data_IF_843445749965
#
_entry.id   IF_843445749965
#
_cell.length_a   1.000
_cell.length_b   1.000
_cell.length_c   1.000
_cell.angle_alpha   90.00
_cell.angle_beta   90.00
_cell.angle_gamma   90.00
#
_symmetry.space_group_name_H-M   'P 1'
#
loop_
_entity.id
_entity.type
_entity.pdbx_description
1 polymer ?
#
# COMPACT_ATOMS: atom_id res chain seq x y z
N UNK A 1 15.12 -17.95 26.64
CA UNK A 1 14.61 -17.43 25.28
C UNK A 1 13.39 -17.43 24.90
N UNK A 2 12.33 -17.68 24.90
CA UNK A 2 11.42 -18.37 24.73
C UNK A 2 11.45 -18.06 22.63
N UNK A 3 11.90 -18.87 21.57
CA UNK A 3 11.48 -18.78 20.52
C UNK A 3 10.30 -18.32 20.18
N UNK A 4 9.74 -17.13 19.95
CA UNK A 4 8.32 -16.66 18.83
C UNK A 4 8.16 -17.82 18.02
N UNK A 5 7.02 -18.66 18.34
CA UNK A 5 6.45 -18.87 16.87
C UNK A 5 6.26 -18.74 15.75
N UNK A 6 6.48 -18.99 14.97
CA UNK A 6 5.99 -18.73 13.67
C UNK A 6 5.28 -19.18 13.21
N UNK A 7 3.85 -18.74 13.64
CA UNK A 7 2.25 -18.60 13.12
C UNK A 7 1.33 -18.40 12.53
N UNK A 8 2.51 -17.39 10.91
CA UNK A 8 1.27 -16.94 9.99
C UNK A 8 2.63 -16.50 9.08
N UNK A 9 2.09 -16.25 7.87
CA UNK A 9 3.17 -15.92 6.45
C UNK A 9 3.52 -14.49 6.36
N UNK A 10 2.54 -13.90 7.27
CA UNK A 10 3.22 -12.81 7.60
C UNK A 10 4.74 -12.46 8.23
N UNK A 11 4.75 -12.80 9.65
CA UNK A 11 5.89 -13.19 10.78
C UNK A 11 6.92 -13.97 9.91
N UNK A 12 6.37 -14.78 8.80
CA UNK A 12 7.88 -15.72 8.54
C UNK A 12 8.54 -14.89 7.36
N UNK A 13 7.82 -13.54 6.46
CA UNK A 13 8.36 -12.73 6.07
C UNK A 13 8.88 -11.84 6.52
N UNK A 14 8.24 -10.97 7.93
CA UNK A 14 9.07 -10.17 8.89
C UNK A 14 10.30 -10.97 9.06
N UNK A 15 10.33 -11.70 9.77
CA UNK A 15 11.69 -12.38 10.05
C UNK A 15 12.75 -12.78 8.83
N UNK A 16 12.17 -13.17 7.83
CA UNK A 16 13.26 -13.41 6.77
C UNK A 16 13.88 -11.97 6.18
N UNK A 17 12.77 -10.40 6.23
CA UNK A 17 13.37 -9.37 5.99
C UNK A 17 14.02 -8.94 7.17
N UNK A 18 14.44 -9.55 7.99
CA UNK A 18 15.15 -9.25 9.67
C UNK A 18 16.45 -9.59 9.25
N UNK A 19 16.59 -10.97 8.95
CA UNK A 19 17.54 -12.07 9.16
C UNK A 19 18.48 -11.89 7.94
N UNK A 20 17.77 -11.23 6.36
CA UNK A 20 18.23 -10.42 5.43
C UNK A 20 19.22 -9.24 5.43
N UNK A 21 18.41 -8.04 6.45
CA UNK A 21 19.18 -7.44 6.71
C UNK A 21 20.30 -7.47 7.47
N UNK A 22 20.18 -8.41 8.26
CA UNK A 22 21.37 -8.59 9.53
C UNK A 22 21.13 -7.91 11.03
N UNK A 23 19.27 -7.52 11.15
CA UNK A 23 18.51 -6.99 12.05
C UNK A 23 18.55 -7.80 13.08
N UNK A 24 18.62 -9.10 13.36
CA UNK A 24 18.26 -9.71 14.53
C UNK A 24 18.47 -9.83 16.05
N UNK A 25 19.56 -8.98 16.24
CA UNK A 25 20.25 -8.21 17.66
C UNK A 25 19.31 -6.97 17.88
N UNK A 26 18.41 -6.39 17.18
CA UNK A 26 17.71 -5.61 17.39
C UNK A 26 16.90 -5.78 17.74
N UNK A 27 15.99 -6.98 17.49
CA UNK A 27 14.78 -7.45 16.81
C UNK A 27 13.91 -7.86 18.69
N UNK A 28 12.23 -7.39 19.04
CA UNK A 28 12.01 -7.52 20.26
C UNK A 28 11.65 -6.53 20.32
N UNK A 29 10.11 -5.29 20.39
CA UNK A 29 9.72 -4.46 20.84
C UNK A 29 8.99 -4.59 22.31
N UNK A 30 9.51 -4.32 22.76
CA UNK A 30 8.57 -4.38 24.53
C UNK A 30 7.61 -3.27 24.49
N UNK A 31 6.40 -3.65 24.99
CA UNK A 31 4.94 -3.05 25.16
C UNK A 31 3.77 -4.15 26.22
N UNK A 32 3.39 -3.35 26.69
CA UNK A 32 2.03 -3.67 27.42
C UNK A 32 2.16 -5.25 27.97
N UNK A 33 4.21 -5.48 28.17
CA UNK A 33 4.41 -6.67 29.19
C UNK A 33 4.68 -8.17 28.09
N UNK A 34 4.92 -7.52 26.90
CA UNK A 34 4.52 -8.18 25.71
C UNK A 34 6.11 -7.58 25.10
N UNK A 35 6.66 -9.08 24.47
CA UNK A 35 7.48 -8.41 23.56
C UNK A 35 7.22 -9.37 21.95
N UNK A 36 7.32 -8.28 21.22
CA UNK A 36 6.73 -8.83 19.61
C UNK A 36 8.41 -8.63 18.60
N UNK A 37 8.69 -10.11 18.75
CA UNK A 37 10.16 -10.15 17.99
C UNK A 37 10.21 -9.79 16.44
N UNK A 38 9.26 -9.73 16.05
CA UNK A 38 8.88 -9.79 14.62
C UNK A 38 8.84 -7.95 14.48
N UNK A 39 9.40 -6.91 15.35
CA UNK A 39 9.62 -5.50 15.09
C UNK A 39 11.16 -5.20 16.18
N UNK A 40 11.54 -3.95 15.58
CA UNK A 40 12.75 -3.94 15.89
C UNK A 40 12.72 -3.46 17.45
N UNK A 41 14.00 -3.59 18.41
CA UNK A 41 13.80 -2.63 19.82
C UNK A 41 13.20 -1.51 19.75
N UNK A 42 12.53 -1.46 21.29
CA UNK A 42 12.43 -0.17 21.60
C UNK A 42 13.52 0.79 21.28
N UNK A 43 15.02 0.68 21.15
CA UNK A 43 15.95 1.14 21.65
C UNK A 43 16.35 1.79 19.72
N UNK A 44 16.59 0.47 18.98
CA UNK A 44 16.40 0.68 17.53
C UNK A 44 15.69 1.18 17.01
N UNK A 45 14.57 1.52 17.10
CA UNK A 45 13.40 2.01 16.45
C UNK A 45 13.90 3.58 17.04
N UNK A 46 13.52 4.14 18.22
CA UNK A 46 13.87 5.49 18.67
C UNK A 46 15.27 5.77 18.33
N UNK A 47 16.69 5.15 17.51
CA UNK A 47 17.26 5.77 16.86
C UNK A 47 17.39 5.98 15.48
N UNK A 48 16.57 4.54 14.69
CA UNK A 48 16.02 5.21 13.74
C UNK A 48 15.05 6.48 13.46
N UNK A 49 14.76 6.94 14.70
CA UNK A 49 13.66 8.12 14.66
C UNK A 49 14.35 8.98 14.75
N UNK A 50 15.57 9.36 15.15
CA UNK A 50 16.45 10.67 15.77
C UNK A 50 17.09 10.55 14.16
N UNK A 51 17.20 9.50 13.56
CA UNK A 51 18.58 9.70 12.01
C UNK A 51 17.33 10.28 11.20
N UNK A 52 16.46 9.88 11.54
CA UNK A 52 15.10 10.59 10.60
C UNK A 52 15.13 12.07 10.41
N UNK A 53 14.97 12.50 8.91
CA UNK A 53 15.09 13.69 9.09
C UNK A 53 13.44 14.58 8.99
N UNK A 54 14.04 15.63 10.43
CA UNK A 54 12.75 16.07 11.17
C UNK A 54 11.19 16.72 10.25
N UNK A 55 11.28 17.11 9.00
CA UNK A 55 10.15 16.74 8.10
C UNK A 55 9.69 15.81 7.45
N UNK A 56 10.50 14.37 7.43
CA UNK A 56 9.81 12.82 6.85
C UNK A 56 9.33 12.46 8.17
N UNK A 57 9.86 12.48 9.67
CA UNK A 57 9.18 12.39 10.81
C UNK A 57 8.26 12.76 11.17
N UNK A 58 7.64 14.05 10.39
CA UNK A 58 6.13 15.45 10.83
C UNK A 58 5.19 14.25 9.91
N UNK A 59 5.78 13.58 8.51
CA UNK A 59 4.81 13.55 7.63
C UNK A 59 3.98 12.27 8.57
N UNK A 60 5.11 11.19 9.12
CA UNK A 60 4.31 10.21 9.65
C UNK A 60 3.54 9.96 11.00
N UNK A 61 4.07 11.56 12.12
CA UNK A 61 3.17 11.84 12.72
C UNK A 61 2.07 12.40 12.64
N UNK A 62 2.05 12.92 12.06
CA UNK A 62 0.67 14.03 11.07
C UNK A 62 -0.26 12.87 10.18
N UNK A 63 0.19 11.59 9.85
CA UNK A 63 -0.60 10.84 9.48
C UNK A 63 -1.62 9.84 9.67
N UNK A 64 -2.55 10.00 9.30
CA UNK A 64 -4.17 9.40 9.96
C UNK A 64 -3.81 7.75 10.09
N UNK A 65 -2.62 7.24 9.20
CA UNK A 65 -2.87 5.93 9.79
C UNK A 65 -1.89 5.37 10.80
N UNK A 66 -0.87 6.88 11.16
CA UNK A 66 -0.62 6.38 13.01
C UNK A 66 0.55 5.86 12.87
N UNK A 67 1.28 5.56 11.96
CA UNK A 67 2.69 4.69 11.34
C UNK A 67 4.03 4.60 12.46
N UNK A 68 3.71 5.63 12.99
CA UNK A 68 4.63 6.09 14.12
C UNK A 68 4.33 5.87 15.26
N UNK A 69 3.18 5.99 15.68
CA UNK A 69 2.06 5.76 17.25
C UNK A 69 1.77 4.24 17.60
N UNK A 70 2.16 3.89 18.94
CA UNK A 70 1.22 3.08 19.73
C UNK A 70 0.15 2.83 19.34
N UNK A 71 -0.63 1.41 18.70
CA UNK A 71 -2.13 0.99 18.78
C UNK A 71 -2.21 0.71 20.20
N UNK A 72 -3.86 1.42 20.65
CA UNK A 72 -4.35 0.70 21.88
C UNK A 72 -5.94 0.30 21.08
N UNK A 73 -6.30 -1.38 21.41
CA UNK A 73 -7.12 -2.01 21.24
C UNK A 73 -8.01 -2.78 22.46
N UNK A 74 -9.17 -2.96 22.32
CA UNK A 74 -9.53 -4.11 23.37
C UNK A 74 -8.55 -5.77 23.49
N UNK A 75 -7.78 -5.88 22.77
CA UNK A 75 -6.98 -6.85 23.03
C UNK A 75 -5.42 -6.91 23.65
N UNK A 76 -4.92 -5.59 23.35
CA UNK A 76 -4.11 -4.92 24.22
C UNK A 76 -3.22 -3.52 23.71
N UNK A 77 -2.23 -3.55 23.63
CA UNK A 77 -1.15 -2.03 23.33
C UNK A 77 -0.22 -3.05 22.21
N UNK A 78 -0.16 -2.26 20.80
CA UNK A 78 1.07 -2.98 19.98
C UNK A 78 1.56 -1.59 19.79
N UNK A 79 2.78 -2.26 18.66
CA UNK A 79 3.52 -1.72 18.46
C UNK A 79 3.51 -0.58 17.38
N UNK A 80 4.19 0.63 17.64
CA UNK A 80 4.56 1.72 15.95
C UNK A 80 4.30 0.55 14.85
N UNK A 81 3.72 0.55 13.30
CA UNK A 81 3.41 -0.18 12.70
C UNK A 81 4.87 0.32 12.11
N UNK A 82 5.78 0.92 11.55
CA UNK A 82 6.91 1.57 11.38
C UNK A 82 8.05 0.61 12.01
N UNK A 83 8.13 0.22 13.24
CA UNK A 83 8.63 -0.90 14.18
C UNK A 83 8.89 -1.85 13.69
N UNK A 84 7.90 -2.54 12.59
CA UNK A 84 7.80 -3.58 12.41
C UNK A 84 9.01 -4.48 10.87
N UNK A 85 9.49 -5.17 10.75
CA UNK A 85 10.47 -5.33 9.57
C UNK A 85 9.73 -5.82 8.34
N UNK A 86 8.70 -5.73 8.39
CA UNK A 86 7.80 -6.18 7.01
C UNK A 86 6.77 -4.88 7.21
N UNK A 87 7.26 -3.99 7.38
CA UNK A 87 6.52 -2.69 7.35
C UNK A 87 6.21 -2.21 5.94
N UNK A 88 5.38 -1.56 5.15
CA UNK A 88 5.17 -1.11 3.39
C UNK A 88 5.93 0.31 3.84
N UNK A 89 5.70 1.41 4.64
CA UNK A 89 5.90 2.41 5.29
C UNK A 89 7.09 2.75 5.29
N UNK A 90 7.91 1.92 6.26
CA UNK A 90 8.96 1.66 6.78
C UNK A 90 10.03 1.34 5.69
N UNK A 91 9.51 0.40 4.37
CA UNK A 91 10.16 -0.03 3.34
C UNK A 91 10.60 1.70 2.21
N UNK A 92 9.14 1.64 1.99
CA UNK A 92 8.99 2.84 1.27
C UNK A 92 10.07 4.35 1.91
N UNK A 93 9.79 4.15 2.54
CA UNK A 93 10.96 5.50 3.53
C UNK A 93 12.16 5.71 3.48
N UNK A 94 12.61 3.91 3.55
CA UNK A 94 14.08 3.88 3.14
C UNK A 94 14.63 3.97 1.93
N UNK A 95 13.36 3.24 1.41
CA UNK A 95 13.91 3.46 -0.31
C UNK A 95 14.02 5.01 -1.09
N UNK A 96 13.30 6.26 -0.03
CA UNK A 96 13.27 7.22 -0.89
C UNK A 96 12.88 8.19 0.04
N UNK A 97 13.55 8.46 1.41
CA UNK A 97 13.67 8.88 2.06
C UNK A 97 15.14 10.25 1.16
N UNK A 98 15.71 10.01 0.56
CA UNK A 98 16.69 11.05 -0.12
C UNK A 98 16.24 11.74 -1.60
N UNK A 99 15.07 11.52 -1.91
CA UNK A 99 14.72 11.64 -3.46
C UNK A 99 14.36 13.10 -3.26
N UNK A 100 14.86 14.16 -3.57
CA UNK A 100 14.38 15.23 -3.59
C UNK A 100 12.52 15.64 -3.90
N UNK A 101 11.88 16.64 -2.86
CA UNK A 101 10.71 16.98 -2.62
C UNK A 101 10.02 15.63 -2.13
N UNK A 102 10.56 14.23 -1.94
CA UNK A 102 9.32 13.45 -1.35
C UNK A 102 8.26 14.19 0.04
N UNK A 103 7.28 13.57 -0.46
CA UNK A 103 6.56 13.33 0.59
C UNK A 103 6.36 12.01 0.74
N UNK A 104 5.78 11.91 2.11
CA UNK A 104 5.18 10.53 2.39
C UNK A 104 3.71 10.45 3.29
N UNK A 105 2.84 9.29 2.91
CA UNK A 105 1.19 9.60 3.53
C UNK A 105 0.73 10.32 3.03
N UNK A 106 0.90 10.88 1.53
CA UNK A 106 0.15 11.69 1.29
C UNK A 106 -1.63 11.37 0.43
N UNK A 107 -2.17 12.00 1.60
CA UNK A 107 -3.58 11.84 1.96
C UNK A 107 -4.10 12.65 0.53
N UNK A 108 -5.16 12.18 -0.07
CA UNK A 108 -5.82 12.27 -1.37
C UNK A 108 -7.10 11.87 -1.32
N UNK A 109 -8.18 13.10 -1.69
CA UNK A 109 -10.01 13.28 -1.18
C UNK A 109 -10.05 12.14 -2.72
N UNK A 110 -10.71 11.38 -2.83
CA UNK A 110 -11.68 10.58 -3.75
C UNK A 110 -13.06 11.01 -4.09
N UNK A 111 -13.41 12.45 -3.23
CA UNK A 111 -14.26 12.25 -3.71
C UNK A 111 -16.06 11.93 -3.89
N UNK A 112 -15.57 10.75 -3.33
CA UNK A 112 -16.76 9.38 -3.24
C UNK A 112 -16.90 8.76 -1.84
N UNK A 113 -15.63 9.29 -0.80
CA UNK A 113 -15.81 8.61 0.32
C UNK A 113 -14.50 9.07 1.39
N UNK A 114 -13.91 8.28 1.48
CA UNK A 114 -12.35 8.25 2.60
C UNK A 114 -11.48 8.86 1.57
N UNK A 115 -10.67 9.72 2.02
CA UNK A 115 -9.17 10.26 1.39
C UNK A 115 -8.99 9.03 1.41
N UNK A 116 -7.63 8.54 0.54
CA UNK A 116 -7.13 7.44 -0.18
C UNK A 116 -5.56 8.56 0.33
N UNK A 117 -4.98 7.18 0.92
CA UNK A 117 -3.35 7.59 1.51
C UNK A 117 -2.82 7.08 0.48
N UNK A 118 -1.66 7.55 0.02
CA UNK A 118 -0.33 7.42 -0.77
C UNK A 118 1.10 6.78 -0.18
N UNK A 119 1.86 6.26 0.16
CA UNK A 119 2.63 6.11 0.55
C UNK A 119 3.71 6.90 0.20
N UNK A 120 3.83 7.19 -1.29
CA UNK A 120 4.63 8.26 -1.32
C UNK A 120 4.37 9.45 -2.66
N UNK A 121 4.98 10.40 -2.51
CA UNK A 121 4.26 11.29 -3.53
C UNK A 121 5.68 12.16 -4.21
N UNK A 122 6.09 12.19 -4.91
CA UNK A 122 7.05 13.65 -5.55
C UNK A 122 6.56 14.19 -7.18
N UNK A 123 7.06 15.73 -7.39
CA UNK A 123 7.16 16.20 -8.59
C UNK A 123 8.18 16.09 -9.00
N UNK A 124 8.74 15.62 -10.26
CA UNK A 124 9.78 15.85 -11.28
C UNK A 124 9.08 16.48 -12.32
N UNK A 125 9.61 17.77 -12.08
CA UNK A 125 9.36 18.74 -13.98
C UNK A 125 8.44 18.61 -14.40
N UNK A 126 7.84 17.75 -15.13
CA UNK A 126 6.37 17.46 -15.90
C UNK A 126 5.76 16.45 -15.39
N UNK A 127 6.16 15.55 -14.27
CA UNK A 127 5.45 14.19 -13.88
C UNK A 127 5.45 14.48 -12.69
N UNK A 128 3.99 14.16 -12.17
CA UNK A 128 3.53 13.78 -10.80
C UNK A 128 3.87 11.87 -10.41
N UNK A 129 4.85 12.14 -9.26
CA UNK A 129 4.98 9.97 -9.42
C UNK A 129 4.68 9.68 -7.87
N UNK A 130 3.15 9.09 -7.76
CA UNK A 130 2.88 8.67 -6.55
C UNK A 130 3.34 7.46 -6.65
N UNK A 131 3.45 6.95 -5.27
CA UNK A 131 3.86 5.07 -5.06
C UNK A 131 2.99 4.46 -4.01
N UNK A 132 2.25 3.87 -4.06
CA UNK A 132 1.47 2.66 -3.08
C UNK A 132 2.76 1.26 -2.88
N UNK A 133 3.15 1.14 -2.09
CA UNK A 133 3.91 -0.28 -1.34
C UNK A 133 3.13 -1.38 -1.10
N UNK A 134 3.28 -2.68 -1.39
CA UNK A 134 2.92 -3.50 -0.37
C UNK A 134 3.60 -4.55 -0.16
N UNK A 135 4.37 -5.04 1.17
CA UNK A 135 5.17 -5.84 1.46
C UNK A 135 4.70 -7.09 2.22
N UNK A 136 3.88 -7.00 3.23
CA UNK A 136 3.39 -8.32 3.83
C UNK A 136 1.55 -8.16 3.79
N UNK A 137 1.01 -7.38 3.30
CA UNK A 137 -0.29 -6.96 3.00
C UNK A 137 -0.80 -7.99 2.15
N UNK A 138 0.38 -8.04 0.72
CA UNK A 138 -0.26 -8.93 -0.11
C UNK A 138 -0.33 -10.23 0.05
N UNK A 139 0.00 -11.06 1.38
CA UNK A 139 -0.22 -12.27 1.99
C UNK A 139 -0.95 -12.77 2.70
N UNK A 140 -2.25 -11.57 3.02
CA UNK A 140 -3.25 -11.94 3.42
C UNK A 140 -4.11 -12.20 2.09
N UNK A 141 -5.66 -11.97 2.39
CA UNK A 141 -6.77 -12.51 1.34
C UNK A 141 -7.55 -11.08 1.47
N UNK A 142 -7.59 -10.98 0.69
CA UNK A 142 -8.65 -10.01 -0.37
C UNK A 142 -10.03 -10.17 -0.72
N UNK A 143 -10.40 -11.61 -0.46
CA UNK A 143 -11.55 -12.26 -1.32
C UNK A 143 -12.67 -11.73 -0.93
N UNK A 144 -12.74 -11.72 0.32
CA UNK A 144 -13.94 -10.37 1.00
C UNK A 144 -13.20 -9.40 1.46
N UNK A 145 -13.80 -8.31 0.92
CA UNK A 145 -13.72 -7.23 1.24
C UNK A 145 -14.86 -6.24 1.61
N UNK A 146 -14.95 -5.14 2.91
CA UNK A 146 -15.49 -4.63 3.35
C UNK A 146 -15.65 -3.32 2.91
N UNK A 147 -16.58 -2.94 1.71
CA UNK A 147 -17.02 -1.31 1.45
C UNK A 147 -17.78 -0.66 1.79
N UNK A 148 -17.26 0.67 1.82
CA UNK A 148 -18.82 1.67 2.31
C UNK A 148 -19.46 1.92 0.54
N UNK A 149 -20.97 1.37 0.77
CA UNK A 149 -21.92 1.64 -0.19
C UNK A 149 -21.92 2.87 -0.97
N UNK A 150 -21.32 3.75 -0.18
CA UNK A 150 -20.96 5.00 -1.67
C UNK A 150 -20.28 4.56 -2.99
N UNK A 151 -19.27 3.72 -2.57
CA UNK A 151 -18.24 3.37 -3.94
C UNK A 151 -19.21 2.13 -5.02
N UNK A 152 -20.53 1.55 -4.81
CA UNK A 152 -21.29 1.15 -5.78
C UNK A 152 -21.44 1.38 -6.86
N UNK A 153 -22.08 2.79 -7.01
CA UNK A 153 -22.23 3.65 -8.22
C UNK A 153 -20.92 3.59 -8.67
N UNK A 154 -19.76 3.47 -8.26
CA UNK A 154 -18.15 3.86 -8.96
C UNK A 154 -18.19 2.37 -10.01
N UNK A 155 -18.10 1.17 -9.12
CA UNK A 155 -18.23 -0.29 -9.54
C UNK A 155 -18.96 -0.58 -10.52
N UNK A 156 -20.46 -0.02 -10.53
CA UNK A 156 -21.46 -0.46 -11.49
C UNK A 156 -20.58 -0.15 -12.79
N UNK A 157 -19.88 1.50 -13.20
CA UNK A 157 -19.26 1.70 -14.15
C UNK A 157 -18.30 1.46 -14.73
N UNK A 158 -17.51 0.57 -13.87
CA UNK A 158 -16.35 -0.18 -14.25
C UNK A 158 -16.30 -1.92 -14.23
N UNK A 159 -17.57 -2.02 -14.62
CA UNK A 159 -17.70 -3.96 -15.09
C UNK A 159 -17.60 -4.51 -16.64
N UNK A 160 -16.69 -3.59 -16.94
CA UNK A 160 -15.70 -4.13 -18.34
C UNK A 160 -14.71 -4.43 -17.72
N UNK A 161 -13.79 -3.53 -16.48
CA UNK A 161 -12.98 -4.47 -15.96
C UNK A 161 -13.02 -5.75 -15.24
N UNK A 162 -14.09 -5.36 -14.61
CA UNK A 162 -14.69 -6.64 -13.10
C UNK A 162 -16.08 -6.43 -12.93
N UNK A 163 -16.43 -7.68 -11.98
CA UNK A 163 -17.68 -8.29 -11.81
C UNK A 163 -17.47 -7.89 -10.43
N UNK A 164 -18.24 -8.10 -9.80
CA UNK A 164 -18.55 -7.83 -7.76
C UNK A 164 -19.71 -8.64 -7.96
N UNK A 165 -19.83 -9.45 -6.20
CA UNK A 165 -21.37 -9.66 -5.72
C UNK A 165 -21.33 -9.01 -4.32
N UNK A 166 -22.05 -8.64 -4.05
CA UNK A 166 -22.20 -7.95 -2.47
C UNK A 166 -23.32 -8.58 -1.38
N UNK A 167 -22.82 -8.77 -0.38
CA UNK A 167 -23.76 -8.83 0.50
C UNK A 167 -23.60 -7.90 1.90
N UNK A 168 -24.88 -7.83 2.44
CA UNK A 168 -24.55 -6.34 3.36
C UNK A 168 -24.06 -7.07 4.49
N UNK A 169 -23.47 -6.25 5.12
CA UNK A 169 -22.29 -6.02 6.38
C UNK A 169 -23.05 -5.24 7.73
N UNK A 170 -22.65 -4.10 8.03
CA UNK A 170 -22.56 -3.28 8.62
C UNK A 170 -23.81 -2.07 7.90
N UNK A 171 -24.44 -1.05 9.02
CA UNK A 171 -24.87 0.82 8.32
C UNK A 171 -23.93 1.36 7.34
N UNK A 172 -24.32 1.15 6.34
CA UNK A 172 -23.79 2.08 4.91
C UNK A 172 -22.31 1.32 4.39
N UNK A 173 -22.35 -0.12 4.53
CA UNK A 173 -21.05 -1.26 4.06
C UNK A 173 -21.66 -2.55 3.79
N UNK A 174 -20.81 -2.89 2.71
CA UNK A 174 -21.26 -4.20 2.20
C UNK A 174 -20.29 -4.72 1.94
N UNK A 175 -19.83 -6.48 1.99
CA UNK A 175 -18.80 -7.18 1.64
C UNK A 175 -19.07 -7.76 0.26
N UNK A 176 -17.83 -7.33 -0.56
CA UNK A 176 -17.50 -7.56 -1.89
C UNK A 176 -16.83 -8.66 -1.84
N UNK A 177 -17.05 -9.87 -3.07
CA UNK A 177 -16.07 -10.57 -3.80
C UNK A 177 -16.40 -10.43 -5.14
N UNK A 178 -14.63 -9.44 -5.60
CA UNK A 178 -14.48 -9.41 -7.09
C UNK A 178 -13.66 -10.37 -8.16
N UNK A 179 -14.44 -10.27 -9.19
CA UNK A 179 -13.82 -11.16 -10.32
C UNK A 179 -13.46 -10.09 -11.78
N UNK A 180 -12.17 -10.70 -11.88
CA UNK A 180 -11.41 -9.89 -13.49
C UNK A 180 -11.50 -11.50 -14.36
N UNK A 181 -11.78 -11.56 -15.64
CA UNK A 181 -11.68 -12.37 -16.84
C UNK A 181 -12.66 -13.70 -16.11
N UNK A 182 -13.60 -13.32 -15.73
CA UNK A 182 -13.72 -14.76 -14.85
C UNK A 182 -13.51 -15.72 -14.17
N UNK A 183 -12.63 -14.84 -13.11
CA UNK A 183 -11.78 -15.44 -11.79
C UNK A 183 -11.60 -14.47 -10.90
N UNK A 184 -11.69 -14.79 -9.46
CA UNK A 184 -11.87 -14.52 -8.29
C UNK A 184 -10.67 -13.46 -7.97
N UNK A 185 -10.73 -12.08 -7.60
CA UNK A 185 -9.09 -11.65 -7.09
C UNK A 185 -9.60 -11.93 -5.32
N UNK A 186 -8.38 -12.75 -4.94
CA UNK A 186 -8.15 -13.25 -3.86
C UNK A 186 -7.19 -12.58 -3.19
N UNK A 187 -5.80 -11.97 -3.98
CA UNK A 187 -4.50 -11.10 -3.02
C UNK A 187 -4.73 -10.03 -3.56
N UNK A 188 -4.86 -9.80 -4.67
CA UNK A 188 -4.70 -8.08 -5.10
C UNK A 188 -6.16 -7.06 -4.49
N UNK A 189 -5.29 -6.20 -4.11
CA UNK A 189 -6.58 -5.31 -3.42
C UNK A 189 -6.92 -4.09 -4.39
N UNK A 190 -7.85 -4.72 -4.66
CA UNK A 190 -8.44 -3.89 -6.31
C UNK A 190 -9.57 -2.71 -5.83
N UNK A 191 -10.15 -2.74 -4.26
CA UNK A 191 -10.65 -1.64 -3.83
C UNK A 191 -10.02 -0.60 -3.52
N UNK A 192 -8.63 -0.92 -2.47
CA UNK A 192 -7.98 0.29 -2.65
C UNK A 192 -6.94 0.93 -4.11
N UNK A 193 -6.58 0.22 -5.11
CA UNK A 193 -6.44 0.47 -6.00
C UNK A 193 -7.63 1.89 -6.63
N UNK A 194 -8.76 1.22 -6.82
CA UNK A 194 -9.76 2.22 -7.13
C UNK A 194 -9.73 3.27 -6.23
N UNK A 195 -10.01 3.50 -5.03
CA UNK A 195 -9.73 4.46 -4.25
C UNK A 195 -8.64 5.51 -4.92
N UNK A 196 -7.33 4.87 -4.85
CA UNK A 196 -6.17 5.59 -5.08
C UNK A 196 -6.17 6.56 -6.27
N UNK A 197 -6.68 5.55 -7.65
CA UNK A 197 -7.08 6.31 -9.05
C UNK A 197 -8.33 7.27 -9.05
N UNK A 198 -9.35 7.09 -8.11
CA UNK A 198 -10.19 8.22 -7.55
C UNK A 198 -9.39 9.38 -7.24
N UNK A 199 -8.79 9.06 -6.20
CA UNK A 199 -8.23 10.23 -5.64
C UNK A 199 -7.16 10.93 -6.44
N UNK A 200 -6.24 10.22 -7.17
CA UNK A 200 -5.45 10.36 -8.02
C UNK A 200 -6.20 11.62 -9.23
N UNK A 201 -7.31 11.30 -9.87
CA UNK A 201 -7.92 11.67 -11.18
C UNK A 201 -8.44 12.86 -10.19
N UNK A 202 -9.32 12.99 -8.94
CA UNK A 202 -9.68 14.25 -8.32
C UNK A 202 -8.63 15.39 -8.08
N UNK A 203 -7.97 14.56 -7.61
CA UNK A 203 -6.78 15.52 -7.81
C UNK A 203 -5.89 16.30 -8.79
N UNK A 204 -6.23 15.76 -10.15
CA UNK A 204 -6.05 16.21 -11.57
C UNK A 204 -6.98 17.28 -11.64
N UNK A 205 -8.52 16.76 -11.45
CA UNK A 205 -9.30 17.42 -11.64
C UNK A 205 -9.29 18.89 -10.72
N UNK A 206 -9.18 18.78 -9.66
CA UNK A 206 -8.80 20.19 -9.25
C UNK A 206 -8.00 20.96 -8.75
N UNK A 207 -6.60 20.37 -9.81
CA UNK A 207 -5.38 21.17 -10.08
C UNK A 207 -4.36 21.11 -8.38
N UNK A 208 -4.71 20.11 -8.12
CA UNK A 208 -3.52 19.46 -6.98
C UNK A 208 -2.46 19.25 -7.41
N UNK A 209 -2.92 18.13 -8.94
CA UNK A 209 -1.37 17.30 -9.82
C UNK A 209 -1.49 19.08 -10.25
N UNK A 210 -0.48 19.66 -10.87
CA UNK A 210 -0.58 20.44 -12.25
C UNK A 210 0.36 19.89 -13.62
N UNK A 211 0.83 18.61 -13.44
CA UNK A 211 1.83 18.04 -14.48
C UNK A 211 1.06 17.46 -15.67
N UNK A 212 1.58 17.54 -16.51
CA UNK A 212 0.82 16.56 -18.22
C UNK A 212 1.04 15.14 -17.82
N UNK A 213 1.99 14.62 -17.08
CA UNK A 213 2.06 13.12 -16.58
C UNK A 213 1.98 13.37 -15.06
N UNK A 214 0.82 11.71 -15.19
CA UNK A 214 0.69 11.10 -14.09
C UNK A 214 1.62 9.78 -13.78
N UNK A 215 2.20 9.84 -13.36
CA UNK A 215 3.53 8.19 -12.82
C UNK A 215 2.88 7.84 -11.73
N UNK A 216 2.18 6.89 -12.03
CA UNK A 216 1.66 5.69 -10.39
C UNK A 216 2.53 4.64 -10.58
N UNK A 217 3.49 4.24 -9.37
CA UNK A 217 4.65 3.25 -9.20
C UNK A 217 3.55 2.32 -8.11
N UNK A 218 3.36 0.72 -8.15
CA UNK A 218 2.67 0.05 -7.29
C UNK A 218 4.08 -0.81 -7.09
N UNK A 219 4.57 -0.53 -5.99
CA UNK A 219 5.42 -1.21 -5.59
C UNK A 219 5.36 -2.80 -4.55
N UNK A 220 5.78 -3.97 -5.11
CA UNK A 220 5.63 -5.00 -4.42
C UNK A 220 6.75 -5.91 -3.81
N UNK A 221 6.62 -6.27 -2.32
CA UNK A 221 8.30 -6.69 -1.96
C UNK A 221 8.35 -7.91 -2.47
N UNK A 222 9.26 -8.34 -3.77
CA UNK A 222 9.82 -9.36 -3.82
C UNK A 222 10.53 -10.64 -3.11
N UNK A 223 9.72 -11.44 -2.57
CA UNK A 223 10.47 -12.62 -1.75
C UNK A 223 11.06 -13.37 -2.32
N UNK A 224 11.91 -13.30 -3.56
CA UNK A 224 12.92 -13.93 -4.28
C UNK A 224 13.91 -13.42 -3.38
N UNK A 225 14.70 -12.06 -3.03
CA UNK A 225 15.50 -11.99 -2.58
C UNK A 225 15.61 -12.17 -1.06
N UNK A 226 14.88 -12.06 -0.66
CA UNK A 226 14.98 -13.43 1.02
C UNK A 226 14.71 -14.62 1.13
N UNK A 227 14.49 -15.19 0.08
CA UNK A 227 13.94 -16.67 0.21
C UNK A 227 14.82 -17.66 0.78
N UNK A 228 15.91 -17.58 0.83
CA UNK A 228 17.21 -18.75 1.32
C UNK A 228 16.67 -17.76 3.03
N UNK A 229 16.30 -17.14 3.53
CA UNK A 229 15.70 -16.73 5.05
C UNK A 229 14.61 -17.78 5.04
N UNK A 230 13.58 -17.37 4.44
CA UNK A 230 12.43 -17.78 4.62
C UNK A 230 12.19 -19.56 5.36
N UNK A 231 11.24 -19.78 6.60
CA UNK A 231 11.27 -20.90 6.92
C UNK A 231 11.00 -21.49 5.78
N UNK A 232 11.11 -22.76 5.64
CA UNK A 232 10.58 -23.94 4.25
C UNK A 232 9.36 -24.33 4.40
N UNK A 233 9.15 -23.80 5.67
CA UNK A 233 7.23 -24.33 5.68
C UNK A 233 6.50 -23.74 4.69
N UNK A 234 7.02 -21.80 5.00
CA UNK A 234 6.24 -21.07 4.76
C UNK A 234 6.65 -20.87 2.89
N UNK A 235 8.01 -20.93 3.01
CA UNK A 235 8.64 -20.55 1.93
C UNK A 235 7.63 -20.54 0.27
N UNK A 236 6.91 -21.70 -0.20
CA UNK A 236 6.04 -22.36 -1.51
C UNK A 236 5.32 -21.31 -1.55
N UNK A 237 4.38 -21.00 -0.06
CA UNK A 237 3.71 -20.37 -0.08
C UNK A 237 3.42 -19.00 0.28
N UNK A 238 4.72 -18.42 0.25
CA UNK A 238 4.96 -17.08 0.11
C UNK A 238 5.01 -16.48 -1.26
N UNK A 239 6.12 -17.48 -2.35
CA UNK A 239 6.12 -17.15 -3.67
C UNK A 239 4.90 -17.58 -4.55
N UNK A 240 4.03 -18.33 -4.11
CA UNK A 240 2.66 -19.02 -4.28
C UNK A 240 1.65 -17.30 -4.96
N UNK A 241 1.46 -16.78 -3.43
CA UNK A 241 1.00 -16.13 -3.10
C UNK A 241 1.21 -14.97 -3.81
N UNK A 242 2.07 -14.15 -3.73
CA UNK A 242 3.18 -13.62 -4.67
C UNK A 242 3.18 -13.17 -6.51
N UNK A 243 3.01 -14.98 -6.68
CA UNK A 243 3.06 -14.90 -8.20
C UNK A 243 1.35 -14.57 -8.73
N UNK A 244 0.55 -15.27 -7.90
CA UNK A 244 -1.01 -15.17 -7.68
C UNK A 244 -1.21 -13.59 -7.80
N UNK A 245 -0.93 -12.74 -6.84
CA UNK A 245 -1.00 -11.49 -6.83
C UNK A 245 -0.45 -10.55 -8.22
N UNK A 246 0.42 -11.31 -8.47
CA UNK A 246 0.95 -10.81 -9.95
C UNK A 246 0.05 -11.19 -11.13
N UNK A 247 -0.41 -11.89 -11.42
CA UNK A 247 -1.30 -12.63 -12.00
C UNK A 247 -2.72 -12.12 -12.10
N UNK A 248 -3.05 -11.76 -11.19
CA UNK A 248 -4.22 -11.24 -10.66
C UNK A 248 -4.57 -9.55 -11.25
N UNK A 249 -3.11 -9.20 -10.68
CA UNK A 249 -2.90 -7.45 -11.08
C UNK A 249 -2.92 -7.79 -12.88
N UNK A 250 -2.11 -8.63 -13.77
CA UNK A 250 -2.09 -8.80 -15.32
C UNK A 250 -3.71 -8.85 -15.59
N UNK A 251 -4.42 -9.19 -15.33
CA UNK A 251 -5.80 -9.25 -15.47
C UNK A 251 -6.41 -7.63 -16.49
N UNK A 252 -5.38 -6.68 -15.71
CA UNK A 252 -6.24 -5.31 -15.94
C UNK A 252 -5.26 -4.39 -16.98
N UNK A 253 -5.64 -3.72 -17.92
CA UNK A 253 -5.19 -2.57 -18.40
C UNK A 253 -5.43 -1.60 -17.49
N UNK A 254 -4.39 -1.61 -16.72
CA UNK A 254 -4.02 -0.46 -15.40
C UNK A 254 -4.42 1.52 -16.35
N UNK A 255 -3.84 1.39 -17.10
CA UNK A 255 -4.27 2.91 -18.48
C UNK A 255 -5.53 2.76 -18.81
N UNK A 256 -6.60 2.00 -18.78
CA UNK A 256 -8.01 1.99 -19.66
C UNK A 256 -8.50 2.33 -18.22
N UNK A 257 -8.41 0.92 -17.04
CA UNK A 257 -9.03 1.72 -15.80
C UNK A 257 -8.65 2.09 -15.15
N UNK A 258 -7.72 3.23 -14.60
CA UNK A 258 -7.59 4.65 -14.73
C UNK A 258 -8.61 6.07 -15.65
N UNK A 259 -8.25 5.56 -17.25
CA UNK A 259 -9.07 6.57 -17.87
C UNK A 259 -10.74 6.44 -17.57
N UNK A 260 -11.20 5.37 -17.38
CA UNK A 260 -12.42 5.19 -17.03
C UNK A 260 -12.73 5.94 -15.41
N UNK A 261 -11.87 5.80 -14.93
CA UNK A 261 -11.87 6.37 -13.34
C UNK A 261 -12.14 7.88 -13.29
N UNK A 262 -11.08 8.33 -14.54
CA UNK A 262 -10.87 9.67 -14.53
C UNK A 262 -12.64 10.50 -14.90
N UNK A 263 -12.90 9.52 -16.36
CA UNK A 263 -13.94 10.12 -16.67
C UNK A 263 -15.18 10.16 -15.86
N UNK A 264 -15.24 9.18 -14.80
CA UNK A 264 -16.14 9.22 -13.35
C UNK A 264 -16.40 9.89 -13.16
N UNK A 265 -14.98 10.74 -12.41
CA UNK A 265 -14.35 11.59 -11.57
C UNK A 265 -14.94 13.22 -12.25
N UNK A 266 -14.69 13.01 -13.45
CA UNK A 266 -15.17 14.18 -14.09
C UNK A 266 -16.23 14.43 -14.52
N UNK A 267 -17.53 14.04 -14.98
CA UNK A 267 -18.92 13.74 -14.62
C UNK A 267 -19.34 13.75 -13.47
N UNK A 268 -18.99 13.16 -12.67
CA UNK A 268 -19.45 13.94 -11.07
C UNK A 268 -18.80 15.63 -10.38
N UNK A 269 -18.13 15.98 -10.50
CA UNK A 269 -17.20 17.06 -10.57
C UNK A 269 -18.24 18.14 -11.11
N UNK A 270 -18.44 17.58 -12.49
CA UNK A 270 -18.96 18.70 -12.97
C UNK A 270 -17.61 19.58 -13.72
N UNK A 271 -17.04 19.24 -14.29
CA UNK A 271 -15.51 19.48 -14.61
C UNK A 271 -15.59 19.78 -16.20
N UNK A 272 -15.32 20.46 -16.71
CA UNK A 272 -14.83 19.96 -18.58
C UNK A 272 -12.97 20.66 -18.11
N UNK A 273 -12.31 19.28 -18.31
CA UNK A 273 -11.47 19.08 -18.48
C UNK A 273 -11.29 18.76 -20.20
N UNK A 274 -10.59 19.66 -20.91
CA UNK A 274 -9.79 19.38 -22.14
C UNK A 274 -9.37 18.15 -22.53
N UNK A 275 -8.33 17.52 -21.56
CA UNK A 275 -7.44 16.09 -21.83
C UNK A 275 -6.88 15.57 -20.61
N UNK A 276 -7.36 14.56 -20.67
CA UNK A 276 -6.77 13.43 -19.68
C UNK A 276 -5.64 13.58 -19.61
N UNK A 277 -4.32 13.75 -18.23
CA UNK A 277 -3.14 13.60 -18.48
C UNK A 277 -2.99 12.32 -18.38
N UNK A 278 -1.44 12.40 -19.43
CA UNK A 278 -0.97 11.19 -19.20
C UNK A 278 -0.60 10.10 -18.45
N UNK A 279 -1.23 8.87 -18.75
CA UNK A 279 -1.02 8.01 -17.26
C UNK A 279 -0.29 7.08 -17.73
N UNK A 280 0.88 6.77 -16.52
CA UNK A 280 1.56 5.48 -16.57
C UNK A 280 1.47 5.18 -15.81
N UNK A 281 1.48 3.54 -15.50
CA UNK A 281 1.91 2.72 -14.56
C UNK A 281 2.65 1.77 -14.37
N UNK A 282 3.50 1.73 -13.40
CA UNK A 282 4.67 0.63 -13.28
C UNK A 282 4.55 0.06 -12.45
N UNK A 283 4.96 -1.39 -12.30
CA UNK A 283 4.94 -2.12 -11.49
C UNK A 283 6.48 -2.37 -11.06
N UNK A 284 6.65 -2.36 -10.12
CA UNK A 284 8.07 -2.43 -8.88
C UNK A 284 8.39 -3.30 -8.30
N UNK A 285 9.50 -3.04 -7.46
CA UNK A 285 10.15 -4.26 -6.53
C UNK A 285 11.34 -3.27 -5.65
N UNK A 286 11.95 -3.64 -4.73
CA UNK A 286 13.08 -3.14 -3.88
C UNK A 286 14.01 -3.27 -4.70
N UNK A 287 13.90 -3.96 -5.89
CA UNK A 287 15.64 -3.49 -6.33
C UNK A 287 15.36 -2.45 -7.52
N UNK A 288 14.07 -2.07 -8.21
CA UNK A 288 13.89 -0.84 -8.99
C UNK A 288 12.91 0.37 -8.37
N UNK A 289 12.46 0.08 -7.49
CA UNK A 289 10.97 0.88 -6.95
C UNK A 289 11.93 2.67 -7.16
N UNK A 290 12.90 2.64 -6.64
CA UNK A 290 13.70 4.29 -6.68
C UNK A 290 13.79 4.85 -7.87
N UNK A 291 14.25 4.01 -9.37
CA UNK A 291 14.43 4.42 -10.75
C UNK A 291 13.45 5.21 -11.27
N UNK A 292 12.28 4.70 -10.58
CA UNK A 292 10.72 5.79 -11.17
C UNK A 292 10.72 7.24 -10.27
N UNK A 293 11.38 7.03 -9.70
CA UNK A 293 11.35 8.97 -8.65
C UNK A 293 12.69 9.32 -9.15
N UNK A 294 13.69 9.42 -10.26
CA UNK A 294 14.60 10.04 -10.96
C UNK A 294 14.12 10.69 -12.30
N UNK A 295 14.78 11.93 -12.19
CA UNK A 295 14.54 12.70 -13.66
C UNK A 295 15.02 11.60 -15.02
#
# INVERSE_FOLDING_TARGET
MTTEKIDTIQKALDYAIRDHENLKEISGYEIGGRVYNNYMSNEAFEEELREMKPEIRKQFDDAPGGELKQKRDRYGVYPPKMACFGSSSRFICNKLKDVKGISFEAALPTNVGHSANLDARTTLKEVDVLAEAKNREIYGSHRIVEVSEVYLPVFDKLQEFFTYTFEPSKKGYVKCIFSAKCKEIVHFDIKQLICHFLAIAAAVLEYNIKTKTVRFVYVIFNPDEVKDNIVQSYQKKILKQYNETLEEMGRFDMKKLFNAIFDIQKDRLDMSVEQTPNFEFYLADQSNCEEYFKE
#
